data_IF_204909301624
#
_entry.id   IF_204909301624
#
_cell.length_a   1.000
_cell.length_b   1.000
_cell.length_c   1.000
_cell.angle_alpha   90.00
_cell.angle_beta   90.00
_cell.angle_gamma   90.00
#
_symmetry.space_group_name_H-M   'P 1'
#
loop_
_entity.id
_entity.type
_entity.pdbx_description
1 polymer ?
#
# COMPACT_ATOMS: atom_id res chain seq x y z
N UNK A 1 -5.09 -8.94 3.98
CA UNK A 1 -6.16 -7.70 4.10
C UNK A 1 -6.47 -8.04 5.53
N UNK A 2 -6.94 -9.41 5.72
CA UNK A 2 -7.43 -10.17 7.30
C UNK A 2 -6.39 -9.70 8.31
N UNK A 3 -5.08 -9.44 8.35
CA UNK A 3 -4.40 -8.85 9.57
C UNK A 3 -4.92 -7.63 9.78
N UNK A 4 -5.22 -6.88 8.85
CA UNK A 4 -5.47 -5.59 9.54
C UNK A 4 -7.08 -5.23 9.96
N UNK A 5 -7.64 -6.12 9.09
CA UNK A 5 -9.13 -6.19 9.13
C UNK A 5 -9.31 -6.52 10.57
N UNK A 6 -8.68 -8.07 11.19
CA UNK A 6 -8.52 -8.23 12.56
C UNK A 6 -8.22 -7.67 14.27
N UNK A 7 -7.12 -6.60 13.43
CA UNK A 7 -6.20 -5.59 14.13
C UNK A 7 -7.47 -4.35 14.59
N UNK A 8 -8.44 -4.13 13.09
CA UNK A 8 -8.88 -3.06 13.76
C UNK A 8 -10.63 -3.42 14.01
N UNK A 9 -10.79 -4.03 14.05
CA UNK A 9 -12.58 -4.68 13.99
C UNK A 9 -13.15 -3.72 13.24
N UNK A 10 -13.19 -2.22 13.53
CA UNK A 10 -14.72 -1.44 13.00
C UNK A 10 -13.89 -0.34 11.81
N UNK A 11 -14.01 0.38 11.55
CA UNK A 11 -13.72 1.76 10.94
C UNK A 11 -12.92 2.53 12.24
N UNK A 12 -12.08 2.73 11.64
CA UNK A 12 -11.05 3.46 12.74
C UNK A 12 -11.21 5.14 12.80
N UNK A 13 -12.16 5.67 12.00
CA UNK A 13 -12.97 6.96 12.47
C UNK A 13 -13.66 7.25 13.55
N UNK A 14 -13.26 8.39 14.65
CA UNK A 14 -13.73 8.59 15.71
C UNK A 14 -15.46 8.25 16.27
N UNK A 15 -15.66 7.37 16.87
CA UNK A 15 -16.98 7.19 16.72
C UNK A 15 -17.96 6.28 15.83
N UNK A 16 -17.00 5.53 15.18
CA UNK A 16 -17.51 5.30 14.17
C UNK A 16 -17.62 3.24 14.39
N UNK A 17 -18.33 2.62 14.27
CA UNK A 17 -18.52 1.40 14.56
C UNK A 17 -18.81 0.24 13.63
N UNK A 18 -18.58 0.86 12.27
CA UNK A 18 -18.82 0.02 10.81
C UNK A 18 -17.83 -1.27 10.94
N UNK A 19 -18.46 -2.59 10.51
CA UNK A 19 -17.75 -3.37 11.03
C UNK A 19 -16.30 -3.52 9.77
N UNK A 20 -15.48 -3.94 10.13
CA UNK A 20 -14.48 -4.07 9.47
C UNK A 20 -14.48 -4.47 7.99
N UNK A 21 -14.72 -5.92 7.86
CA UNK A 21 -15.52 -6.48 6.63
C UNK A 21 -15.80 -6.10 5.64
N UNK A 22 -16.60 -5.17 6.17
CA UNK A 22 -17.45 -3.60 5.46
C UNK A 22 -16.86 -2.39 5.06
N UNK A 23 -15.56 -2.50 5.79
CA UNK A 23 -14.65 -0.88 5.24
C UNK A 23 -13.74 -1.85 4.15
N UNK A 24 -13.63 -0.40 3.51
CA UNK A 24 -12.13 -0.45 2.45
C UNK A 24 -10.88 -0.33 3.34
N UNK A 25 -9.45 -1.06 2.77
CA UNK A 25 -8.14 -0.63 3.39
C UNK A 25 -7.99 0.84 2.92
N UNK A 26 -7.65 1.78 3.63
CA UNK A 26 -7.09 2.85 3.29
C UNK A 26 -5.53 3.22 3.39
N UNK A 27 -4.81 3.47 2.38
CA UNK A 27 -3.73 3.87 2.82
C UNK A 27 -3.52 5.00 3.40
N UNK A 28 -2.27 5.11 4.63
CA UNK A 28 -2.03 6.94 5.10
C UNK A 28 -1.43 7.41 4.29
N UNK A 29 -0.14 6.59 3.84
CA UNK A 29 0.45 7.16 2.66
C UNK A 29 0.05 6.72 1.50
N UNK A 30 -0.59 7.50 0.29
CA UNK A 30 -1.75 7.37 -0.81
C UNK A 30 -0.87 6.17 -1.92
N UNK A 31 -0.94 4.90 -1.85
CA UNK A 31 -0.44 4.24 -3.16
C UNK A 31 0.27 4.73 -4.59
N UNK A 32 -0.60 5.79 -4.91
CA UNK A 32 -0.45 6.48 -6.07
C UNK A 32 0.92 7.23 -5.87
N UNK A 33 1.15 7.77 -4.47
CA UNK A 33 2.16 8.93 -3.90
C UNK A 33 3.60 7.77 -3.64
N UNK A 34 3.51 6.67 -3.84
CA UNK A 34 4.60 5.55 -3.50
C UNK A 34 4.40 4.55 -1.81
N UNK A 35 3.35 4.91 -1.51
CA UNK A 35 2.96 4.47 -0.13
C UNK A 35 3.12 2.97 -0.51
N UNK A 36 3.34 2.43 0.76
CA UNK A 36 3.81 0.75 -0.05
C UNK A 36 2.42 -0.30 0.59
N UNK A 37 1.46 -0.99 0.48
CA UNK A 37 0.48 -2.22 0.98
C UNK A 37 1.04 -2.75 2.13
N UNK A 38 0.85 -2.08 2.72
CA UNK A 38 1.90 -2.41 4.43
C UNK A 38 1.05 -2.27 5.34
N UNK A 39 0.25 -3.55 6.39
CA UNK A 39 -0.25 -3.22 7.56
C UNK A 39 0.39 -2.04 7.84
N UNK A 40 1.53 -1.58 8.16
CA UNK A 40 1.32 -0.45 8.99
C UNK A 40 1.17 0.89 8.16
N UNK A 41 0.74 1.23 6.71
CA UNK A 41 0.41 2.06 6.11
C UNK A 41 -0.97 1.63 5.79
N UNK A 42 -1.49 1.08 6.37
CA UNK A 42 -2.89 0.22 5.68
C UNK A 42 -3.84 0.83 7.22
N UNK A 43 -5.42 1.01 6.95
CA UNK A 43 -6.40 0.81 8.15
C UNK A 43 -7.86 0.57 7.44
N UNK A 44 -8.53 0.49 8.52
CA UNK A 44 -10.03 0.43 7.94
C UNK A 44 -11.04 1.66 8.22
N UNK A 45 -11.09 2.32 6.97
CA UNK A 45 -12.49 3.06 6.68
C UNK A 45 -13.52 2.59 6.19
N UNK A 46 -14.70 2.94 6.65
CA UNK A 46 -16.22 2.63 5.95
C UNK A 46 -15.97 3.57 4.70
N UNK A 47 -16.90 3.22 3.70
CA UNK A 47 -16.54 3.93 2.27
C UNK A 47 -16.65 5.64 2.75
N UNK A 48 -17.85 6.08 3.67
CA UNK A 48 -18.14 7.63 3.90
C UNK A 48 -16.77 8.21 4.54
N UNK A 49 -16.29 7.26 5.51
CA UNK A 49 -15.20 7.93 6.07
C UNK A 49 -13.97 7.90 5.59
N UNK A 50 -13.62 7.13 4.03
CA UNK A 50 -12.55 6.78 3.38
C UNK A 50 -12.78 8.39 2.74
N UNK A 51 -13.74 8.45 1.89
CA UNK A 51 -14.19 10.23 1.25
C UNK A 51 -13.94 11.04 1.90
N UNK A 52 -14.54 11.49 3.30
CA UNK A 52 -14.07 12.33 4.19
C UNK A 52 -12.56 12.93 4.30
N UNK A 53 -12.07 11.40 4.28
CA UNK A 53 -10.09 11.66 4.38
C UNK A 53 -9.95 11.85 3.25
N UNK A 54 -10.13 11.71 1.91
CA UNK A 54 -9.46 12.23 0.64
C UNK A 54 -10.11 13.51 0.03
N UNK A 55 -11.11 14.15 0.68
CA UNK A 55 -11.63 15.02 0.15
C UNK A 55 -11.65 16.32 0.81
N UNK A 56 -11.81 15.98 2.12
CA UNK A 56 -12.16 17.17 3.10
C UNK A 56 -11.34 17.74 4.26
N UNK A 57 -9.89 17.35 3.53
CA UNK A 57 -9.02 18.05 4.73
C UNK A 57 -8.30 17.62 5.98
N UNK A 58 -8.61 16.36 5.68
CA UNK A 58 -8.63 15.53 7.14
C UNK A 58 -7.16 15.24 7.13
N UNK A 59 -6.14 15.51 8.40
CA UNK A 59 -4.60 14.83 7.96
C UNK A 59 -4.75 14.05 8.98
N UNK A 60 -4.02 12.56 8.83
CA UNK A 60 -3.45 11.77 9.67
C UNK A 60 -2.27 11.54 10.04
N UNK A 61 -2.21 10.69 10.52
CA UNK A 61 -0.70 9.87 11.27
C UNK A 61 -0.71 8.97 11.92
N UNK A 62 -0.39 7.36 11.11
CA UNK A 62 -0.63 6.37 11.15
C UNK A 62 0.52 5.82 12.49
N UNK A 63 0.85 5.09 13.86
CA UNK A 63 2.17 5.03 14.37
C UNK A 63 2.10 3.61 14.11
N UNK A 64 3.46 2.56 14.47
CA UNK A 64 3.42 1.26 14.18
C UNK A 64 2.60 0.56 14.97
N UNK A 65 2.12 0.86 16.25
CA UNK A 65 1.54 0.28 16.66
C UNK A 65 0.05 0.09 16.36
N UNK A 66 -0.70 0.60 15.00
CA UNK A 66 -1.48 0.97 14.49
C UNK A 66 -2.41 1.70 15.50
N UNK A 67 -2.14 2.47 15.86
CA UNK A 67 -2.81 4.05 16.67
C UNK A 67 -2.99 5.11 15.39
N UNK A 68 -4.22 5.51 15.28
CA UNK A 68 -4.43 7.18 14.24
C UNK A 68 -4.53 8.08 14.96
N UNK A 69 -3.65 9.40 14.87
CA UNK A 69 -3.70 10.64 15.04
C UNK A 69 -4.45 11.18 13.96
N UNK A 70 -5.89 11.55 13.80
CA UNK A 70 -6.45 12.60 12.68
C UNK A 70 -6.56 13.95 13.56
N UNK A 71 -6.34 15.07 12.73
CA UNK A 71 -6.67 16.06 12.62
C UNK A 71 -8.02 16.48 11.38
N UNK A 72 -8.37 17.25 12.06
CA UNK A 72 -9.77 17.79 11.73
C UNK A 72 -9.72 18.99 10.73
N UNK A 73 -10.20 19.42 9.88
CA UNK A 73 -9.93 20.88 9.30
C UNK A 73 -9.66 22.00 10.17
N UNK A 74 -11.02 21.79 11.15
CA UNK A 74 -10.64 23.12 12.25
C UNK A 74 -9.56 23.02 13.04
N UNK A 75 -8.72 21.71 12.84
CA UNK A 75 -7.15 21.93 13.81
C UNK A 75 -7.63 21.09 14.90
N UNK A 76 -9.12 20.73 15.17
CA UNK A 76 -9.01 19.48 16.27
C UNK A 76 -8.11 18.13 16.31
N UNK A 77 -7.80 17.66 16.72
CA UNK A 77 -7.43 16.00 17.28
C UNK A 77 -8.21 15.42 17.69
N UNK A 78 -8.13 14.25 17.10
CA UNK A 78 -8.99 12.86 17.51
C UNK A 78 -7.45 11.80 17.67
N UNK A 79 -7.78 10.45 18.84
CA UNK A 79 -6.79 10.03 18.64
C UNK A 79 -7.62 8.01 18.58
N UNK A 80 -7.69 7.00 18.01
CA UNK A 80 -8.03 6.37 17.93
C UNK A 80 -7.04 5.32 18.02
N UNK A 81 -7.19 3.80 18.60
CA UNK A 81 -6.49 2.41 19.01
C UNK A 81 -7.02 1.43 18.67
N UNK A 82 -6.56 0.07 17.64
CA UNK A 82 -7.25 -0.58 17.03
C UNK A 82 -8.05 -1.26 17.52
N UNK A 83 -9.29 -1.40 17.60
CA UNK A 83 -10.62 -1.60 18.05
C UNK A 83 -9.97 -3.48 19.28
N UNK A 84 -9.11 -4.35 18.40
CA UNK A 84 -8.64 -5.20 19.23
C UNK A 84 -7.49 -4.88 20.18
N UNK A 85 -7.30 -3.45 20.36
CA UNK A 85 -6.18 -3.29 21.58
C UNK A 85 -6.34 -3.58 22.66
N UNK A 86 -7.70 -4.15 23.00
CA UNK A 86 -8.18 -4.37 24.97
C UNK A 86 -7.88 -6.07 24.84
N UNK A 87 -8.59 -6.52 23.80
CA UNK A 87 -8.89 -7.88 23.64
C UNK A 87 -7.69 -8.86 23.04
N UNK A 88 -7.44 -8.51 22.22
CA UNK A 88 -5.58 -8.90 21.31
C UNK A 88 -4.50 -7.72 21.27
N UNK A 89 -3.69 -7.52 21.71
CA UNK A 89 -2.88 -6.48 22.08
C UNK A 89 -1.63 -6.92 21.17
N UNK A 90 -1.63 -7.95 21.11
CA UNK A 90 -0.18 -8.63 19.88
C UNK A 90 -0.87 -8.35 18.50
N UNK A 91 -1.98 -8.01 18.29
CA UNK A 91 -2.39 -7.69 16.60
C UNK A 91 -1.69 -6.53 16.33
N UNK A 92 -1.73 -5.69 17.54
CA UNK A 92 -0.98 -4.03 17.82
C UNK A 92 0.12 -4.04 17.90
N UNK A 93 0.62 -5.35 18.11
CA UNK A 93 2.15 -5.02 17.68
C UNK A 93 3.24 -4.42 16.74
N UNK A 94 3.87 -3.65 16.15
CA UNK A 94 4.57 -2.81 15.39
C UNK A 94 5.06 -4.22 14.55
N UNK A 95 4.52 -3.98 13.48
CA UNK A 95 4.65 -4.74 12.07
C UNK A 95 6.19 -4.66 11.52
N UNK A 96 7.47 -4.13 11.73
CA UNK A 96 8.42 -3.41 11.00
C UNK A 96 8.15 -2.33 11.09
N UNK A 97 9.21 -1.63 10.76
CA UNK A 97 9.10 -0.15 10.04
C UNK A 97 8.77 0.10 8.75
N UNK A 98 8.02 0.59 8.26
CA UNK A 98 8.08 0.92 6.83
C UNK A 98 9.31 2.15 6.69
N UNK A 99 9.94 2.08 5.73
CA UNK A 99 10.71 2.95 5.51
C UNK A 99 10.12 4.41 5.27
N UNK A 100 10.40 5.38 5.93
CA UNK A 100 9.74 6.54 5.97
C UNK A 100 10.14 6.82 4.09
N UNK A 101 9.15 7.17 2.97
CA UNK A 101 9.87 7.65 2.03
C UNK A 101 10.55 8.87 2.65
N UNK A 102 11.45 9.21 1.84
CA UNK A 102 11.55 10.89 1.40
C UNK A 102 10.22 11.61 1.16
N UNK A 103 9.95 11.72 1.81
CA UNK A 103 8.18 12.24 1.77
C UNK A 103 8.47 13.78 1.12
N UNK A 104 8.32 14.06 -0.10
CA UNK A 104 8.05 15.39 -0.70
C UNK A 104 6.81 15.83 0.54
N UNK A 105 6.67 17.22 0.41
CA UNK A 105 5.93 17.26 1.23
C UNK A 105 4.26 17.36 0.90
N UNK A 106 3.68 16.79 2.48
CA UNK A 106 2.09 16.06 1.65
C UNK A 106 1.80 17.10 0.91
N UNK A 107 1.13 16.41 -0.16
CA UNK A 107 0.80 17.13 -1.44
C UNK A 107 -0.59 17.78 -0.51
N UNK A 108 -1.02 19.30 -0.91
CA UNK A 108 -1.99 19.47 -0.71
C UNK A 108 -3.55 19.45 -1.48
N UNK A 109 -3.46 17.80 -1.31
CA UNK A 109 -4.82 16.92 -2.01
C UNK A 109 -5.96 17.94 -1.53
N UNK A 110 -6.09 18.50 -1.16
CA UNK A 110 -7.03 19.83 -0.28
C UNK A 110 -7.60 20.77 -0.84
N UNK A 111 -6.51 21.34 -1.87
CA UNK A 111 -6.48 22.86 -2.62
C UNK A 111 -7.85 22.80 -3.56
N UNK A 112 -8.03 21.34 -4.34
CA UNK A 112 -8.99 21.95 -4.82
C UNK A 112 -10.21 20.88 -4.28
N UNK A 113 -11.37 21.99 -3.55
CA UNK A 113 -12.47 21.58 -2.94
C UNK A 113 -13.14 21.41 -3.80
N UNK A 114 -13.53 21.33 -5.10
CA UNK A 114 -14.60 20.69 -5.78
C UNK A 114 -14.08 19.39 -6.27
N UNK A 115 -13.05 19.21 -6.03
CA UNK A 115 -12.62 17.17 -6.28
C UNK A 115 -13.93 16.33 -6.08
N UNK A 116 -15.07 16.20 -6.86
CA UNK A 116 -15.47 15.38 -7.11
C UNK A 116 -14.71 14.06 -6.83
N UNK A 117 -15.47 12.89 -6.18
CA UNK A 117 -15.55 11.74 -6.75
C UNK A 117 -15.08 11.19 -8.59
N UNK A 118 -14.59 11.13 -9.05
CA UNK A 118 -14.59 10.90 -10.46
C UNK A 118 -15.27 9.85 -11.08
N UNK A 119 -16.65 10.07 -11.81
CA UNK A 119 -17.21 9.20 -12.48
C UNK A 119 -16.92 8.29 -13.32
N UNK A 120 -17.14 7.28 -12.44
CA UNK A 120 -16.44 5.95 -12.94
C UNK A 120 -16.99 5.76 -14.93
N UNK A 121 -16.02 5.91 -15.74
CA UNK A 121 -16.12 5.87 -16.85
C UNK A 121 -16.60 4.66 -17.70
N UNK A 122 -15.98 3.20 -16.83
CA UNK A 122 -15.87 2.25 -17.27
C UNK A 122 -16.36 1.24 -16.46
N UNK A 123 -17.23 0.13 -16.48
CA UNK A 123 -17.53 -0.94 -15.74
C UNK A 123 -16.12 -1.33 -15.35
N UNK A 124 -16.15 -2.31 -14.29
CA UNK A 124 -15.57 -3.47 -13.28
C UNK A 124 -14.82 -4.79 -14.11
N UNK A 125 -15.69 -4.95 -14.79
CA UNK A 125 -15.27 -6.02 -16.10
C UNK A 125 -14.81 -5.30 -16.98
N UNK A 126 -14.77 -3.95 -17.75
CA UNK A 126 -14.10 -3.42 -18.64
C UNK A 126 -12.91 -3.25 -18.13
N UNK A 127 -12.72 -3.15 -16.89
CA UNK A 127 -11.42 -1.96 -16.63
C UNK A 127 -10.37 -3.84 -16.37
N UNK A 128 -11.40 -4.57 -16.11
CA UNK A 128 -10.76 -5.49 -15.79
C UNK A 128 -9.63 -6.57 -17.06
N UNK A 129 -10.84 -6.36 -17.88
CA UNK A 129 -10.70 -6.82 -19.67
C UNK A 129 -9.47 -6.33 -20.23
N UNK A 130 -9.76 -4.95 -19.75
CA UNK A 130 -8.79 -4.42 -20.65
C UNK A 130 -6.95 -4.19 -19.75
N UNK A 131 -7.27 -4.09 -18.49
CA UNK A 131 -5.68 -4.77 -18.15
C UNK A 131 -5.27 -5.81 -18.35
N UNK A 132 -5.95 -7.52 -18.54
CA UNK A 132 -6.08 -8.42 -18.96
C UNK A 132 -5.28 -8.29 -20.53
N UNK A 133 -6.00 -7.56 -21.01
CA UNK A 133 -5.62 -7.65 -22.80
C UNK A 133 -4.01 -6.82 -22.79
N UNK A 134 -3.93 -6.12 -21.69
CA UNK A 134 -2.57 -4.70 -21.47
C UNK A 134 -1.43 -5.77 -21.59
N UNK A 135 -2.01 -6.80 -20.35
CA UNK A 135 -1.12 -7.38 -19.82
C UNK A 135 -0.62 -8.64 -20.84
N UNK A 136 -1.50 -9.11 -21.84
CA UNK A 136 -1.03 -10.05 -22.42
C UNK A 136 -0.68 -9.69 -23.73
N UNK A 137 -0.92 -8.42 -24.09
CA UNK A 137 0.34 -7.67 -25.05
C UNK A 137 1.32 -7.56 -24.45
N UNK A 138 2.14 -7.28 -23.64
CA UNK A 138 3.36 -6.73 -22.60
C UNK A 138 4.14 -8.25 -22.89
N UNK A 139 3.35 -9.26 -22.25
CA UNK A 139 3.89 -10.64 -22.64
C UNK A 139 4.24 -11.29 -23.91
N UNK A 140 2.82 -10.69 -24.88
CA UNK A 140 3.19 -11.24 -26.14
C UNK A 140 4.99 -10.60 -26.66
N UNK A 141 4.83 -8.79 -26.67
CA UNK A 141 5.95 -8.44 -26.83
C UNK A 141 7.24 -9.07 -26.45
N UNK A 142 6.76 -9.36 -25.28
CA UNK A 142 8.52 -9.88 -24.62
C UNK A 142 9.03 -11.12 -24.86
N UNK A 143 7.48 -12.09 -25.49
CA UNK A 143 8.15 -13.21 -26.05
C UNK A 143 8.10 -13.08 -27.66
N UNK A 144 7.82 -12.15 -28.37
CA UNK A 144 8.39 -11.91 -29.27
C UNK A 144 9.94 -11.44 -29.93
N UNK A 145 10.02 -10.67 -29.14
CA UNK A 145 11.56 -9.50 -28.81
C UNK A 145 12.61 -10.69 -28.71
N UNK A 146 13.35 -10.73 -29.64
CA UNK A 146 14.26 -11.85 -28.90
C UNK A 146 15.66 -11.23 -27.87
N UNK A 147 15.80 -12.35 -27.27
CA UNK A 147 17.06 -11.05 -25.98
C UNK A 147 17.75 -11.08 -26.97
N UNK A 148 18.05 -9.33 -26.56
CA UNK A 148 19.15 -8.50 -26.73
C UNK A 148 20.52 -9.05 -27.18
N UNK A 149 21.42 -9.33 -27.57
CA UNK A 149 22.57 -10.31 -27.77
C UNK A 149 23.25 -9.38 -26.08
N UNK A 150 23.36 -10.65 -25.70
CA UNK A 150 24.33 -10.70 -24.60
C UNK A 150 25.52 -10.36 -25.45
N UNK A 151 26.10 -9.24 -25.67
CA UNK A 151 27.37 -9.51 -26.01
C UNK A 151 28.48 -10.46 -24.83
N UNK A 152 28.94 -11.31 -25.48
CA UNK A 152 29.47 -12.34 -24.99
C UNK A 152 31.02 -12.17 -25.03
N UNK A 153 31.64 -11.42 -24.07
CA UNK A 153 32.84 -10.83 -24.07
C UNK A 153 33.77 -12.42 -24.01
N UNK A 154 34.19 -12.56 -24.96
CA UNK A 154 35.03 -13.93 -25.58
C UNK A 154 36.30 -13.29 -24.68
N UNK A 155 36.46 -13.79 -22.90
CA UNK A 155 36.99 -13.34 -22.21
C UNK A 155 38.59 -14.80 -22.10
N UNK A 156 39.65 -14.92 -22.25
CA UNK A 156 40.46 -16.21 -22.77
C UNK A 156 40.03 -16.83 -21.64
N UNK A 157 40.11 -18.50 -21.90
CA UNK A 157 39.99 -19.38 -21.28
C UNK A 157 40.49 -19.44 -20.15
N UNK A 158 40.01 -20.92 -18.75
CA UNK A 158 40.92 -19.68 -18.01
C UNK A 158 42.21 -21.13 -17.68
N UNK A 159 42.83 -21.02 -17.20
CA UNK A 159 43.64 -22.20 -16.86
C UNK A 159 43.25 -23.82 -16.30
N UNK A 160 43.91 -24.71 -16.62
CA UNK A 160 43.43 -26.06 -16.16
C UNK A 160 43.86 -26.41 -14.78
N UNK A 161 42.77 -26.45 -14.06
CA UNK A 161 43.08 -26.94 -12.77
C UNK A 161 43.36 -28.36 -12.99
N UNK A 162 44.85 -28.22 -11.74
CA UNK A 162 45.19 -29.94 -11.91
C UNK A 162 44.54 -30.72 -10.85
N UNK A 163 43.56 -31.19 -10.78
CA UNK A 163 42.80 -31.96 -9.87
C UNK A 163 43.64 -33.15 -9.32
N UNK A 164 44.19 -33.23 -8.76
CA UNK A 164 45.21 -34.69 -7.97
C UNK A 164 45.11 -33.99 -6.62
N UNK A 165 44.23 -34.58 -5.96
CA UNK A 165 43.74 -34.78 -4.12
C UNK A 165 45.04 -35.34 -3.47
N UNK A 166 45.06 -34.38 -2.51
CA UNK A 166 46.32 -34.80 -2.04
C UNK A 166 45.91 -36.17 -0.76
N UNK A 167 47.08 -37.10 -0.76
CA UNK A 167 47.36 -38.77 -0.61
C UNK A 167 46.94 -38.28 0.99
N UNK A 168 45.82 -38.57 1.83
CA UNK A 168 45.27 -39.23 3.14
C UNK A 168 45.22 -38.34 3.84
#
# INVERSE_FOLDING_TARGET
ADFVRCRDLTCRWPGCDRPAGDCDLDHTIPYAAGGPTHAANLKCYCRTHHLVKTFWGWREQQLPDGTLILQSPSGTTHVTTPGSALLFPSLCRATGGMPAPEADPPQDYCTDKAAMMPKRRRTRAQDRAQRIAAERRKNHHARLTPPAERSSVIGPAPPPTDDEPPPF
#
